data_IF_501468987249
#
_entry.id   IF_501468987249
#
_cell.length_a   1.000
_cell.length_b   1.000
_cell.length_c   1.000
_cell.angle_alpha   90.00
_cell.angle_beta   90.00
_cell.angle_gamma   90.00
#
_symmetry.space_group_name_H-M   'P 1'
#
loop_
_entity.id
_entity.type
_entity.pdbx_description
1 polymer ?
#
# COMPACT_ATOMS: atom_id res chain seq x y z
N UNK A 1 -20.98 10.67 10.04
CA UNK A 1 -19.92 11.27 11.02
C UNK A 1 -18.82 9.77 10.98
N UNK A 2 -17.62 10.29 10.03
CA UNK A 2 -16.65 9.13 9.59
C UNK A 2 -15.66 8.84 10.86
N UNK A 3 -15.98 7.80 11.75
CA UNK A 3 -15.22 7.53 12.88
C UNK A 3 -13.38 7.27 12.16
N UNK A 4 -12.70 7.11 13.74
CA UNK A 4 -11.34 6.87 14.06
C UNK A 4 -11.55 5.81 13.32
N UNK A 5 -12.61 4.71 13.86
CA UNK A 5 -12.30 2.80 14.32
C UNK A 5 -12.76 2.79 12.57
N UNK A 6 -13.69 3.33 11.93
CA UNK A 6 -13.69 3.07 10.41
C UNK A 6 -12.48 3.38 9.43
N UNK A 7 -11.71 4.38 9.98
CA UNK A 7 -10.52 4.77 9.46
C UNK A 7 -9.31 3.21 9.53
N UNK A 8 -9.45 2.81 10.63
CA UNK A 8 -8.72 1.61 11.11
C UNK A 8 -8.92 0.11 10.69
N UNK A 9 -10.53 0.26 10.50
CA UNK A 9 -10.81 -1.05 10.12
C UNK A 9 -10.84 -0.63 8.35
N UNK A 10 -11.05 0.35 7.95
CA UNK A 10 -10.36 0.33 6.22
C UNK A 10 -8.67 -0.02 6.03
N UNK A 11 -8.00 0.47 7.14
CA UNK A 11 -6.65 0.44 6.65
C UNK A 11 -6.13 -0.79 7.20
N UNK A 12 -6.94 -1.68 8.11
CA UNK A 12 -6.84 -3.07 8.86
C UNK A 12 -7.12 -4.46 7.55
N UNK A 13 -7.97 -3.94 6.65
CA UNK A 13 -8.58 -4.55 5.53
C UNK A 13 -7.28 -5.70 4.81
N UNK A 14 -7.56 -6.77 4.71
CA UNK A 14 -6.34 -7.40 3.96
C UNK A 14 -6.41 -6.94 3.00
N UNK A 15 -7.28 -6.91 1.94
CA UNK A 15 -7.39 -6.19 0.99
C UNK A 15 -6.10 -4.97 0.42
N UNK A 16 -6.42 -4.10 1.16
CA UNK A 16 -5.13 -2.76 1.08
C UNK A 16 -4.07 -3.40 1.91
N UNK A 17 -3.95 -3.80 2.93
CA UNK A 17 -2.63 -4.29 4.13
C UNK A 17 -1.60 -5.62 2.93
N UNK A 18 -1.72 -6.30 2.43
CA UNK A 18 -1.37 -7.46 1.67
C UNK A 18 -0.43 -6.66 0.61
N UNK A 19 -1.02 -5.87 -0.42
CA UNK A 19 -0.38 -5.20 -1.57
C UNK A 19 0.46 -4.03 -1.49
N UNK A 20 0.14 -3.57 0.23
CA UNK A 20 0.65 -2.63 0.92
C UNK A 20 2.00 -3.20 1.20
N UNK A 21 2.09 -4.25 2.28
CA UNK A 21 3.40 -4.87 2.81
C UNK A 21 4.40 -5.35 2.32
N UNK A 22 3.41 -6.40 0.70
CA UNK A 22 4.14 -6.87 -0.38
C UNK A 22 5.01 -5.87 -0.71
N UNK A 23 4.56 -4.17 -1.35
CA UNK A 23 5.25 -3.11 -1.83
C UNK A 23 6.45 -2.44 -1.36
N UNK A 24 5.90 -2.33 0.46
CA UNK A 24 7.44 -2.57 1.56
C UNK A 24 8.32 -2.85 1.07
N UNK A 25 8.26 -4.39 1.22
CA UNK A 25 8.99 -5.26 1.14
C UNK A 25 10.40 -5.18 0.12
N UNK A 26 9.84 -4.77 -1.24
CA UNK A 26 10.43 -4.74 -2.34
C UNK A 26 10.67 -3.02 -2.20
N UNK A 27 10.34 -2.10 -1.75
CA UNK A 27 10.92 -1.01 -1.44
C UNK A 27 12.26 -0.52 -0.88
N UNK A 28 11.92 -1.58 0.34
CA UNK A 28 13.12 -1.67 1.48
C UNK A 28 14.17 -2.81 0.78
N UNK A 29 14.24 -3.94 -0.36
CA UNK A 29 14.54 -4.55 -0.83
C UNK A 29 15.60 -4.08 -1.75
N UNK A 30 14.88 -2.93 -2.87
CA UNK A 30 15.49 -1.83 -4.31
C UNK A 30 16.51 -1.05 -3.01
N UNK A 31 16.07 -0.62 -2.02
CA UNK A 31 17.09 0.39 -1.28
C UNK A 31 18.42 -0.16 -0.88
N UNK A 32 18.26 -1.72 0.35
CA UNK A 32 19.28 -2.03 0.00
C UNK A 32 20.23 -2.71 -0.73
N UNK A 33 19.48 -2.94 -1.83
CA UNK A 33 20.62 -3.93 -3.19
C UNK A 33 21.19 -2.74 -3.72
N UNK A 34 20.55 -1.27 -4.15
CA UNK A 34 20.92 -0.48 -4.69
C UNK A 34 22.23 0.52 -4.23
N UNK A 35 22.25 0.23 -2.86
CA UNK A 35 23.21 0.52 -2.06
C UNK A 35 23.16 2.03 -1.30
N UNK A 36 21.97 2.12 -0.67
CA UNK A 36 21.31 3.33 -0.18
C UNK A 36 21.81 4.88 -0.48
N UNK A 37 21.65 4.53 -1.97
CA UNK A 37 21.98 6.01 -2.06
C UNK A 37 20.58 7.15 -2.32
N UNK A 38 21.09 7.75 -2.02
CA UNK A 38 19.26 9.05 -1.86
C UNK A 38 18.55 8.77 -3.52
N UNK A 39 19.07 8.39 -4.46
CA UNK A 39 18.22 7.84 -6.33
C UNK A 39 17.35 6.91 -5.68
N UNK A 40 18.07 5.27 -4.61
CA UNK A 40 17.35 4.32 -4.49
C UNK A 40 16.23 4.88 -3.24
N UNK A 41 16.41 5.81 -2.39
CA UNK A 41 15.60 6.02 -1.72
C UNK A 41 14.42 6.95 -2.50
N UNK A 42 14.16 7.37 -3.24
CA UNK A 42 13.33 8.09 -3.81
C UNK A 42 12.55 6.58 -4.92
N UNK A 43 13.25 6.39 -5.57
CA UNK A 43 13.07 5.18 -6.12
C UNK A 43 11.84 3.94 -4.84
N UNK A 44 12.79 3.67 -4.05
CA UNK A 44 11.58 2.60 -2.50
C UNK A 44 10.56 3.85 -2.24
N UNK A 45 10.58 5.20 -1.86
CA UNK A 45 9.77 5.82 -2.02
C UNK A 45 7.90 5.61 -3.11
N UNK A 46 8.61 6.17 -4.41
CA UNK A 46 7.56 5.34 -5.44
C UNK A 46 7.50 4.46 -5.21
N UNK A 47 7.89 3.05 -5.22
CA UNK A 47 7.65 1.80 -5.25
C UNK A 47 6.58 1.79 -3.77
N UNK A 48 6.73 1.94 -2.72
CA UNK A 48 5.89 2.31 -1.71
C UNK A 48 4.67 2.91 -1.87
N UNK A 49 4.62 4.35 -2.72
CA UNK A 49 3.28 4.97 -3.41
C UNK A 49 2.50 4.02 -3.78
N UNK A 50 2.92 3.26 -5.40
CA UNK A 50 2.31 2.43 -5.73
C UNK A 50 2.18 0.95 -5.18
N UNK A 51 2.38 0.81 -3.89
CA UNK A 51 1.59 -0.30 -3.35
C UNK A 51 0.72 0.29 -2.73
N UNK A 52 0.74 1.71 -2.18
CA UNK A 52 -0.40 2.31 -1.48
C UNK A 52 -1.60 2.40 -2.26
N UNK A 53 -1.51 2.91 -3.59
CA UNK A 53 -2.58 3.32 -4.62
C UNK A 53 -3.03 2.09 -5.10
N UNK A 54 -2.73 0.72 -5.14
CA UNK A 54 -2.70 -0.81 -5.45
C UNK A 54 -3.68 -0.99 -4.53
N UNK A 55 -3.76 -0.68 -3.45
CA UNK A 55 -4.30 -1.01 -2.10
C UNK A 55 -5.77 -0.60 -1.85
N UNK A 56 -5.50 0.66 -2.49
CA UNK A 56 -6.57 1.59 -1.85
C UNK A 56 -7.90 1.55 -3.18
N UNK A 57 -7.21 0.99 -4.68
CA UNK A 57 -7.86 0.29 -5.70
C UNK A 57 -8.65 -1.18 -5.39
N UNK A 58 -7.55 -1.68 -5.07
CA UNK A 58 -8.57 -3.12 -4.53
C UNK A 58 -9.45 -2.98 -3.09
N UNK A 59 -9.21 -1.99 -2.64
CA UNK A 59 -10.05 -1.70 -1.57
C UNK A 59 -11.45 -1.28 -2.43
N UNK A 60 -11.14 -0.31 -2.53
CA UNK A 60 -12.25 0.46 -3.57
C UNK A 60 -13.16 -0.32 -4.23
N UNK A 61 -12.79 -1.10 -5.27
CA UNK A 61 -13.12 -1.86 -6.53
C UNK A 61 -13.88 -3.05 -5.79
N UNK A 62 -14.13 -3.37 -4.40
CA UNK A 62 -15.04 -4.08 -4.41
C UNK A 62 -16.26 -4.07 -3.23
N UNK A 63 -16.09 -2.37 -2.89
CA UNK A 63 -17.18 -1.48 -2.74
C UNK A 63 -18.52 -1.44 -3.58
N UNK A 64 -18.07 -2.02 -5.42
CA UNK A 64 -18.94 -2.41 -6.23
C UNK A 64 -19.34 -3.33 -6.46
N UNK A 65 -18.54 -4.60 -5.38
CA UNK A 65 -19.06 -5.52 -6.02
C UNK A 65 -19.75 -6.83 -4.73
N UNK A 66 -20.78 -5.85 -4.46
CA UNK A 66 -21.78 -6.18 -2.95
C UNK A 66 -23.15 -5.79 -3.59
N UNK A 67 -23.40 -6.15 -5.28
CA UNK A 67 -25.00 -5.96 -5.73
C UNK A 67 -24.69 -7.34 -6.62
N UNK A 68 -25.20 -8.37 -5.20
CA UNK A 68 -26.01 -9.67 -5.22
C UNK A 68 -25.93 -10.68 -4.64
#
# INVERSE_FOLDING_TARGET
MFSIFDLIEAILARRFIIPFIISIGIAIGVYYLGGQTPAFAAIAFFIGLVGLCAGVVLHLARGRSGTT
#
